data_IF_469978012107
#
_entry.id   IF_469978012107
#
_cell.length_a   1.000
_cell.length_b   1.000
_cell.length_c   1.000
_cell.angle_alpha   90.00
_cell.angle_beta   90.00
_cell.angle_gamma   90.00
#
_symmetry.space_group_name_H-M   'P 1'
#
loop_
_entity.id
_entity.type
_entity.pdbx_description
1 polymer ?
#
# COMPACT_ATOMS: atom_id res chain seq x y z
N UNK A 1 2.93 -37.84 13.97
CA UNK A 1 3.56 -36.11 14.28
C UNK A 1 3.82 -35.49 12.42
N UNK A 2 4.19 -36.69 11.32
CA UNK A 2 4.38 -36.31 10.03
C UNK A 2 3.44 -35.82 9.52
N UNK A 3 1.81 -36.29 10.03
CA UNK A 3 0.52 -36.13 9.31
C UNK A 3 0.03 -34.52 9.04
N UNK A 4 1.07 -33.84 10.53
CA UNK A 4 0.47 -32.83 10.68
C UNK A 4 1.15 -31.90 10.17
N UNK A 5 2.45 -31.90 10.21
CA UNK A 5 3.33 -31.03 9.73
C UNK A 5 2.89 -30.72 7.91
N UNK A 6 2.77 -32.01 7.51
CA UNK A 6 1.84 -31.68 5.99
C UNK A 6 1.20 -30.85 6.01
N UNK A 7 -0.17 -30.61 6.18
CA UNK A 7 -1.16 -29.99 6.50
C UNK A 7 -0.76 -28.36 6.64
N UNK A 8 0.41 -28.45 7.81
CA UNK A 8 0.46 -27.18 7.75
C UNK A 8 1.11 -26.27 6.76
N UNK A 9 2.04 -27.04 5.71
CA UNK A 9 2.56 -26.90 4.85
C UNK A 9 1.90 -26.25 3.92
N UNK A 10 0.98 -27.00 3.38
CA UNK A 10 0.33 -26.75 2.74
C UNK A 10 -1.22 -25.88 3.05
N UNK A 11 -1.58 -25.88 4.21
CA UNK A 11 -1.64 -24.08 4.39
C UNK A 11 -0.79 -23.42 4.14
N UNK A 12 0.43 -23.20 4.61
CA UNK A 12 1.39 -21.75 4.32
C UNK A 12 1.33 -21.73 2.61
N UNK A 13 1.41 -22.63 2.13
CA UNK A 13 1.32 -22.78 0.45
C UNK A 13 0.12 -22.14 -0.17
N UNK A 14 -0.55 -22.34 0.29
CA UNK A 14 -2.35 -21.85 0.13
C UNK A 14 -1.51 -20.28 -0.01
N UNK A 15 -1.73 -19.72 1.72
CA UNK A 15 -1.68 -18.39 1.83
C UNK A 15 -1.01 -17.63 1.45
N UNK A 16 0.43 -18.13 1.19
CA UNK A 16 1.21 -17.19 0.68
C UNK A 16 0.69 -16.74 -0.79
N UNK A 17 0.09 -17.43 -1.34
CA UNK A 17 -0.74 -17.29 -2.73
C UNK A 17 -1.99 -16.10 -2.58
N UNK A 18 -2.45 -15.40 -1.31
CA UNK A 18 -3.26 -14.87 -1.37
C UNK A 18 -2.89 -13.28 -1.35
N UNK A 19 -3.60 -12.11 -1.83
CA UNK A 19 -3.39 -10.85 -2.01
C UNK A 19 -3.42 -10.12 -0.67
N UNK A 20 -2.91 -9.23 -0.02
CA UNK A 20 -2.22 -8.91 1.46
C UNK A 20 -3.61 -8.50 2.15
N UNK A 21 -4.75 -8.01 1.57
CA UNK A 21 -6.11 -7.58 2.03
C UNK A 21 -6.68 -9.15 1.98
N UNK A 22 -6.91 -9.99 1.92
CA UNK A 22 -7.21 -10.95 2.08
C UNK A 22 -6.71 -11.62 3.65
N UNK A 23 -5.31 -11.95 3.28
CA UNK A 23 -4.46 -12.34 4.68
C UNK A 23 -4.59 -11.35 5.92
N UNK A 24 -5.29 -9.86 5.84
CA UNK A 24 -5.81 -9.09 7.11
C UNK A 24 -6.76 -9.36 7.21
N UNK A 25 -7.58 -9.80 6.71
CA UNK A 25 -9.17 -10.22 6.97
C UNK A 25 -8.66 -11.32 7.37
N UNK A 26 -8.42 -12.20 7.87
CA UNK A 26 -7.67 -13.74 8.23
C UNK A 26 -6.93 -13.56 9.36
N UNK A 27 -6.23 -12.33 9.79
CA UNK A 27 -5.64 -12.10 11.05
C UNK A 27 -7.16 -11.69 12.35
N UNK A 28 -7.75 -11.73 12.30
CA UNK A 28 -9.38 -11.83 12.95
C UNK A 28 -9.80 -12.89 13.28
N UNK A 29 -9.43 -14.30 12.45
CA UNK A 29 -10.04 -15.37 12.61
C UNK A 29 -9.53 -16.10 14.13
N UNK A 30 -8.57 -16.53 13.98
CA UNK A 30 -7.98 -16.59 15.24
C UNK A 30 -6.86 -16.65 15.24
N UNK A 31 -6.23 -16.91 16.72
CA UNK A 31 -4.59 -16.70 17.04
C UNK A 31 -3.71 -17.30 16.33
N UNK A 32 -4.00 -18.75 15.94
CA UNK A 32 -2.76 -19.47 15.27
C UNK A 32 -2.64 -18.79 13.90
N UNK A 33 -3.79 -18.26 13.23
CA UNK A 33 -3.53 -17.44 12.06
C UNK A 33 -3.23 -16.67 11.70
N UNK A 34 -3.07 -15.42 12.57
CA UNK A 34 -2.39 -14.52 13.04
C UNK A 34 -0.96 -14.54 14.10
N UNK A 35 -0.84 -15.30 14.22
CA UNK A 35 0.25 -15.80 14.79
C UNK A 35 1.38 -16.23 13.36
N UNK A 36 0.54 -17.25 12.47
CA UNK A 36 1.40 -17.64 11.42
C UNK A 36 1.15 -16.47 10.20
N UNK A 37 0.51 -15.72 9.92
CA UNK A 37 0.86 -14.75 9.13
C UNK A 37 1.14 -13.47 9.32
N UNK A 38 1.26 -13.14 10.70
CA UNK A 38 2.57 -12.49 11.19
C UNK A 38 3.70 -12.83 11.50
N UNK A 39 4.21 -14.22 11.06
CA UNK A 39 5.48 -14.59 11.35
C UNK A 39 6.19 -14.05 10.42
N UNK A 40 7.35 -13.74 10.62
CA UNK A 40 9.04 -13.19 9.82
C UNK A 40 8.88 -13.87 8.69
N UNK A 41 8.79 -15.33 8.92
CA UNK A 41 8.80 -16.25 7.33
C UNK A 41 8.14 -15.82 6.62
N UNK A 42 7.13 -16.32 7.34
CA UNK A 42 5.70 -16.29 6.19
C UNK A 42 5.73 -14.69 5.61
N UNK A 43 6.28 -13.71 6.18
CA UNK A 43 6.05 -11.98 5.56
C UNK A 43 6.97 -12.65 4.59
N UNK A 44 8.22 -12.66 4.75
CA UNK A 44 9.29 -12.86 3.55
C UNK A 44 9.11 -14.04 2.53
N UNK A 45 8.57 -14.90 2.51
CA UNK A 45 8.21 -15.58 2.06
C UNK A 45 6.81 -15.32 0.64
N UNK A 46 6.06 -14.73 1.61
CA UNK A 46 4.95 -13.84 0.62
C UNK A 46 5.62 -12.80 0.12
N UNK A 47 6.50 -11.88 0.30
CA UNK A 47 6.85 -10.98 -0.54
C UNK A 47 7.48 -11.06 -1.79
N UNK A 48 8.65 -12.21 -1.15
CA UNK A 48 9.28 -12.95 -2.17
C UNK A 48 8.78 -13.23 -3.32
N UNK A 49 7.93 -14.23 -3.10
CA UNK A 49 6.44 -14.70 -4.00
C UNK A 49 6.13 -13.66 -5.04
N UNK A 50 6.08 -12.70 -4.27
CA UNK A 50 5.06 -12.01 -4.96
C UNK A 50 5.65 -10.71 -5.95
N UNK A 51 6.98 -10.43 -5.17
CA UNK A 51 7.87 -9.87 -5.77
C UNK A 51 8.09 -10.79 -7.33
N UNK A 52 8.86 -12.16 -7.36
CA UNK A 52 9.28 -13.11 -8.46
C UNK A 52 8.01 -13.43 -9.46
N UNK A 53 6.62 -13.82 -8.92
CA UNK A 53 5.81 -14.04 -9.76
C UNK A 53 4.73 -12.74 -10.33
N UNK A 54 5.26 -11.76 -9.99
CA UNK A 54 4.44 -10.33 -10.30
C UNK A 54 2.47 -10.58 -9.91
N UNK A 55 2.57 -11.78 -8.91
CA UNK A 55 1.65 -11.77 -8.70
C UNK A 55 0.85 -10.86 -7.79
N UNK A 56 -0.31 -10.46 -7.86
CA UNK A 56 -0.94 -8.71 -6.95
C UNK A 56 0.64 -7.66 -7.16
N UNK A 57 0.61 -7.35 -8.24
CA UNK A 57 1.14 -6.40 -8.42
C UNK A 57 0.32 -5.01 -9.07
N UNK A 58 0.60 -4.00 -8.39
CA UNK A 58 -0.25 -2.69 -8.48
C UNK A 58 0.67 -1.15 -8.56
N UNK A 59 -0.17 -0.73 -9.82
CA UNK A 59 0.59 0.29 -9.81
C UNK A 59 -0.36 1.62 -8.91
N UNK A 60 0.19 2.77 -8.33
CA UNK A 60 -0.07 3.46 -7.40
C UNK A 60 -0.38 4.85 -8.05
N UNK A 61 -1.16 5.31 -8.38
CA UNK A 61 -1.37 7.11 -9.53
C UNK A 61 -1.70 7.50 -8.94
N UNK A 62 -1.71 9.03 -9.13
CA UNK A 62 -2.03 10.12 -8.46
C UNK A 62 -2.87 10.63 -10.39
N UNK A 63 -4.34 10.73 -10.38
CA UNK A 63 -4.67 11.50 -11.34
C UNK A 63 -6.05 12.16 -11.04
N UNK A 64 -6.01 13.04 -12.01
CA UNK A 64 -7.60 13.55 -11.91
C UNK A 64 -8.61 12.35 -12.28
N UNK A 65 -9.94 12.77 -11.83
CA UNK A 65 -10.97 11.37 -11.63
C UNK A 65 -11.93 12.01 -13.17
N UNK A 66 -11.75 13.18 -13.70
CA UNK A 66 -12.04 13.40 -15.05
C UNK A 66 -11.28 13.75 -15.91
N UNK A 67 -10.88 13.01 -17.52
CA UNK A 67 -9.99 13.43 -18.55
C UNK A 67 -10.29 14.79 -18.81
N UNK A 68 -11.79 15.24 -19.18
CA UNK A 68 -12.02 16.19 -19.37
C UNK A 68 -12.03 17.26 -18.56
N UNK A 69 -11.24 17.91 -17.98
CA UNK A 69 -10.44 19.55 -17.61
C UNK A 69 -10.51 19.82 -18.84
N UNK A 70 -11.90 20.28 -18.70
CA UNK A 70 -11.92 21.95 -19.52
C UNK A 70 -11.35 23.28 -18.87
N UNK A 71 -10.16 23.58 -18.88
CA UNK A 71 -9.66 24.72 -18.38
C UNK A 71 -10.54 25.91 -18.42
N UNK A 72 -10.97 26.63 -17.54
CA UNK A 72 -11.53 27.53 -17.85
C UNK A 72 -10.45 28.51 -17.50
N UNK A 73 -9.56 29.02 -17.80
CA UNK A 73 -8.56 29.90 -17.73
C UNK A 73 -8.93 31.45 -16.58
N UNK A 74 -10.21 31.18 -16.70
CA UNK A 74 -10.28 32.89 -15.97
C UNK A 74 -10.73 32.28 -14.03
N UNK A 75 -10.85 30.85 -13.96
CA UNK A 75 -11.21 30.67 -12.81
C UNK A 75 -9.88 30.34 -11.77
N UNK A 76 -9.56 31.32 -11.10
CA UNK A 76 -8.32 31.16 -9.93
C UNK A 76 -8.34 30.31 -9.01
N UNK A 77 -9.75 29.89 -9.00
CA UNK A 77 -9.87 28.92 -7.17
C UNK A 77 -10.33 27.64 -7.30
N UNK A 78 -10.00 26.85 -9.17
CA UNK A 78 -10.41 26.05 -9.19
C UNK A 78 -9.48 25.03 -8.80
N UNK A 79 -9.96 24.17 -7.96
CA UNK A 79 -9.20 23.64 -6.88
C UNK A 79 -9.22 21.95 -7.73
N UNK A 80 -8.17 21.73 -8.27
CA UNK A 80 -7.44 20.35 -8.79
C UNK A 80 -8.37 19.11 -7.91
N UNK A 81 -9.26 18.41 -8.07
CA UNK A 81 -9.33 17.37 -7.17
C UNK A 81 -8.81 16.31 -7.60
N UNK A 82 -7.22 15.68 -7.26
CA UNK A 82 -6.73 14.90 -7.55
C UNK A 82 -7.01 13.62 -6.87
N UNK A 83 -7.27 12.17 -6.92
CA UNK A 83 -7.44 11.20 -6.76
C UNK A 83 -6.03 10.19 -6.38
N UNK A 84 -6.06 9.61 -5.76
CA UNK A 84 -5.46 8.42 -5.39
C UNK A 84 -5.97 6.60 -6.15
N UNK A 85 -5.41 6.13 -6.90
CA UNK A 85 -6.19 4.73 -7.14
C UNK A 85 -4.62 3.63 -7.50
N UNK A 86 -5.31 2.41 -7.22
CA UNK A 86 -4.51 1.70 -7.27
C UNK A 86 -4.80 1.12 -9.00
N UNK A 87 -4.23 0.42 -9.77
CA UNK A 87 -4.26 0.03 -10.90
C UNK A 87 -3.10 -1.41 -10.90
N UNK A 88 -4.00 -2.41 -11.28
CA UNK A 88 -3.59 -4.13 -11.78
C UNK A 88 -2.21 -3.47 -13.43
N UNK A 89 -1.08 -4.22 -12.83
CA UNK A 89 0.13 -4.16 -13.06
C UNK A 89 -0.25 -4.93 -14.49
N UNK A 90 -1.11 -5.80 -14.58
CA UNK A 90 -1.23 -6.60 -16.11
C UNK A 90 -2.35 -6.13 -16.80
N UNK A 91 -2.85 -5.69 -16.31
CA UNK A 91 -4.57 -4.95 -17.43
C UNK A 91 -4.72 -3.57 -16.89
N UNK A 92 -4.13 -2.82 -16.64
CA UNK A 92 -3.96 -1.29 -16.24
C UNK A 92 -5.36 -0.93 -15.55
N UNK A 93 -6.49 -2.01 -15.28
CA UNK A 93 -7.36 -1.34 -15.29
C UNK A 93 -7.39 -0.91 -13.11
N UNK A 94 -8.38 -0.09 -13.20
CA UNK A 94 -8.76 0.16 -11.54
C UNK A 94 -9.10 -0.48 -10.73
N UNK A 95 -8.57 -1.09 -9.74
CA UNK A 95 -8.59 -1.88 -9.22
C UNK A 95 -9.43 -1.51 -7.69
N UNK A 96 -8.93 -0.58 -7.33
CA UNK A 96 -9.52 0.51 -6.01
C UNK A 96 -9.09 1.90 -5.97
N UNK A 97 -9.89 2.94 -5.72
CA UNK A 97 -9.74 4.23 -5.50
C UNK A 97 -9.18 4.04 -4.21
N UNK A 98 -8.25 5.20 -3.43
CA UNK A 98 -7.70 4.93 -2.20
C UNK A 98 -7.87 7.11 -2.05
N UNK A 99 -8.27 7.40 -0.37
CA UNK A 99 -8.34 8.38 0.00
C UNK A 99 -6.93 8.48 0.30
N UNK A 100 -6.43 9.93 -0.07
CA UNK A 100 -4.67 10.69 0.53
C UNK A 100 -5.12 9.63 2.31
N UNK A 101 -3.87 9.16 2.63
CA UNK A 101 -3.64 9.11 4.44
C UNK A 101 -3.86 9.77 5.42
N UNK A 102 -3.48 11.59 4.41
CA UNK A 102 -3.94 12.27 5.46
C UNK A 102 -5.10 13.23 5.09
N UNK A 103 -6.33 12.72 4.58
CA UNK A 103 -7.09 13.70 3.93
C UNK A 103 -7.18 14.78 2.78
N UNK A 104 -5.84 14.89 2.60
CA UNK A 104 -5.41 16.21 1.54
C UNK A 104 -4.63 15.38 0.31
N UNK A 105 -4.90 15.83 -0.51
CA UNK A 105 -3.68 15.21 -2.03
C UNK A 105 -2.76 16.58 -2.04
N UNK A 106 -2.84 17.72 -1.64
CA UNK A 106 -1.99 18.67 -1.96
C UNK A 106 -0.78 18.24 -1.39
N UNK A 107 0.35 18.76 -1.75
CA UNK A 107 1.47 18.76 -1.47
C UNK A 107 2.45 17.92 -0.98
N UNK A 108 1.69 16.82 -1.51
CA UNK A 108 2.72 15.44 -1.45
C UNK A 108 3.67 14.57 -2.33
N UNK A 109 4.81 14.24 -2.36
CA UNK A 109 5.49 13.32 -3.36
C UNK A 109 5.95 12.12 -2.68
N UNK A 110 5.61 11.36 -4.13
CA UNK A 110 6.27 10.20 -3.33
C UNK A 110 7.42 9.91 -3.81
N UNK A 111 8.70 9.65 -2.71
CA UNK A 111 9.79 9.36 -2.49
C UNK A 111 10.44 8.27 -2.83
N UNK A 112 9.67 7.07 -2.51
CA UNK A 112 10.30 5.86 -3.49
C UNK A 112 8.78 4.74 -2.22
N UNK A 113 9.24 3.54 -2.43
CA UNK A 113 8.40 2.31 -2.32
C UNK A 113 9.47 1.04 -2.20
N UNK A 114 9.18 0.61 -1.47
CA UNK A 114 9.46 -0.79 -0.68
C UNK A 114 8.99 -2.22 -0.36
N UNK A 115 8.51 -2.90 -0.96
CA UNK A 115 7.75 -4.41 -0.31
C UNK A 115 6.42 -3.70 -0.12
N UNK A 116 6.12 -2.86 -0.82
CA UNK A 116 4.41 -2.50 -0.92
C UNK A 116 4.29 -1.48 0.41
N UNK A 117 5.30 -0.87 1.16
CA UNK A 117 4.93 0.11 1.67
C UNK A 117 5.47 1.37 0.34
N UNK A 118 5.32 2.42 0.41
CA UNK A 118 5.06 3.94 -0.29
C UNK A 118 5.56 4.67 1.13
N UNK A 119 6.92 5.57 0.61
CA UNK A 119 7.33 6.88 1.12
C UNK A 119 6.91 7.93 0.12
N UNK A 120 5.89 9.10 1.39
CA UNK A 120 5.83 10.03 1.36
C UNK A 120 5.59 11.28 2.14
N UNK A 121 6.05 12.59 1.39
CA UNK A 121 6.57 13.18 2.18
C UNK A 121 5.89 14.62 1.69
N UNK A 122 5.74 16.06 1.83
CA UNK A 122 5.87 17.29 1.44
C UNK A 122 6.91 17.09 0.28
N UNK A 123 6.10 18.36 -1.09
CA UNK A 123 6.69 18.50 -2.21
C UNK A 123 8.19 18.89 -2.00
N UNK A 124 7.99 20.04 -1.09
CA UNK A 124 9.53 20.65 -0.44
C UNK A 124 10.10 19.91 0.83
N UNK A 125 10.90 19.25 0.49
CA UNK A 125 11.66 18.01 1.66
C UNK A 125 12.39 19.21 2.34
N UNK A 126 11.73 19.92 3.45
CA UNK A 126 12.28 20.35 4.81
C UNK A 126 12.88 19.37 5.88
N UNK A 127 13.68 20.26 6.79
CA UNK A 127 13.98 19.41 7.89
C UNK A 127 12.86 18.56 9.30
N UNK A 128 12.31 20.02 8.83
CA UNK A 128 10.84 19.80 9.83
C UNK A 128 9.67 18.96 9.08
N UNK A 129 10.11 18.43 7.57
CA UNK A 129 8.92 17.90 7.05
C UNK A 129 8.57 16.41 7.30
N UNK A 130 7.49 15.83 8.00
CA UNK A 130 7.20 14.79 8.49
C UNK A 130 7.08 13.76 7.26
N UNK A 131 8.20 12.50 7.68
CA UNK A 131 8.34 11.28 6.59
C UNK A 131 6.94 10.18 6.91
N UNK A 132 6.45 9.87 6.00
CA UNK A 132 5.34 9.15 6.15
C UNK A 132 5.50 7.27 5.75
N UNK A 133 5.26 6.78 6.11
CA UNK A 133 5.21 5.63 5.04
C UNK A 133 3.88 4.95 5.80
N UNK A 134 3.38 5.05 4.23
CA UNK A 134 2.00 4.12 3.87
C UNK A 134 1.84 3.25 2.72
N UNK A 135 0.97 1.79 4.00
CA UNK A 135 0.87 0.86 3.28
C UNK A 135 -0.71 1.28 2.58
N UNK A 136 -0.96 1.10 0.94
CA UNK A 136 -2.05 1.28 0.43
C UNK A 136 -3.02 0.08 0.27
N UNK A 137 -2.15 -1.03 0.39
CA UNK A 137 -2.84 -2.34 0.93
C UNK A 137 -3.83 -2.48 1.89
N UNK A 138 -3.37 -1.40 3.24
CA UNK A 138 -4.13 -1.99 4.21
C UNK A 138 -4.37 -1.02 4.54
N UNK A 139 -4.67 0.32 3.76
CA UNK A 139 -4.78 1.73 4.57
C UNK A 139 -4.37 2.13 5.91
N UNK A 140 -2.59 2.13 5.94
CA UNK A 140 -2.52 1.85 7.49
C UNK A 140 -0.92 2.83 7.06
N UNK A 141 -1.22 4.17 7.53
CA UNK A 141 0.01 5.44 7.61
C UNK A 141 0.76 4.93 9.02
N UNK A 142 2.36 5.18 8.99
CA UNK A 142 2.93 5.43 10.47
C UNK A 142 3.52 7.32 9.21
N UNK A 143 3.43 7.92 10.47
CA UNK A 143 4.52 8.95 10.57
C UNK A 143 5.88 8.70 11.51
N UNK A 144 7.00 8.96 10.57
CA UNK A 144 8.42 8.81 11.55
C UNK A 144 8.31 10.22 12.48
N UNK A 145 8.36 9.74 13.68
CA UNK A 145 8.98 10.71 14.64
C UNK A 145 10.72 11.63 14.38
N UNK A 146 10.59 12.76 13.41
CA UNK A 146 11.97 13.32 13.65
C UNK A 146 12.89 13.69 14.82
N UNK A 147 13.66 12.52 15.20
CA UNK A 147 14.68 12.73 16.58
C UNK A 147 14.66 14.11 16.43
N UNK A 148 14.27 15.08 16.91
CA UNK A 148 15.30 16.64 17.86
C UNK A 148 16.18 16.02 18.38
N UNK A 149 17.59 15.76 17.64
CA UNK A 149 19.02 15.37 18.68
C UNK A 149 18.95 16.75 18.56
N UNK A 150 18.60 17.28 20.13
CA UNK A 150 19.04 18.13 20.78
C UNK A 150 20.23 18.23 21.68
#
# INVERSE_FOLDING_TARGET
MTFALRKKEILIDILVRLPAKSLVRFLCTCKSWSDLIGSSSFVSTHLHRNVTGHAHAYLLCLHHPNFECQRDDDDRYFKEELQWSLFSNVTFEESSKLSHPLGSTEHYVIYGSSNGLVCISDEILNFDSPIHIWNPSVKKLRTTSMSTNK
#
